data_IF_170179964174
#
_entry.id   IF_170179964174
#
_cell.length_a   1.000
_cell.length_b   1.000
_cell.length_c   1.000
_cell.angle_alpha   90.00
_cell.angle_beta   90.00
_cell.angle_gamma   90.00
#
_symmetry.space_group_name_H-M   'P 1'
#
loop_
_entity.id
_entity.type
_entity.pdbx_description
1 polymer ?
#
# COMPACT_ATOMS: atom_id res chain seq x y z
N UNK A 1 21.70 18.31 -40.78
CA UNK A 1 20.11 18.35 -40.17
C UNK A 1 19.76 16.54 -39.85
N UNK A 2 20.04 15.88 -40.35
CA UNK A 2 19.57 14.26 -39.89
C UNK A 2 20.23 13.44 -39.09
N UNK A 3 21.65 13.58 -39.31
CA UNK A 3 22.32 12.75 -38.29
C UNK A 3 22.72 13.30 -37.22
N UNK A 4 22.67 14.82 -37.00
CA UNK A 4 22.20 15.63 -35.53
C UNK A 4 21.09 15.04 -35.16
N UNK A 5 19.62 14.95 -35.60
CA UNK A 5 18.45 14.60 -35.08
C UNK A 5 18.41 13.27 -34.81
N UNK A 6 19.01 12.04 -35.25
CA UNK A 6 19.62 10.72 -34.56
C UNK A 6 20.26 10.91 -33.89
N UNK A 7 21.51 11.01 -33.39
CA UNK A 7 22.42 11.37 -32.19
C UNK A 7 21.20 12.18 -31.31
N UNK A 8 20.56 12.75 -31.75
CA UNK A 8 19.95 13.41 -29.77
C UNK A 8 18.87 12.51 -29.72
N UNK A 9 18.44 11.86 -30.53
CA UNK A 9 16.99 10.70 -30.32
C UNK A 9 17.97 9.43 -29.60
N UNK A 10 19.21 9.21 -30.10
CA UNK A 10 19.83 8.09 -29.30
C UNK A 10 20.33 7.98 -27.92
N UNK A 11 20.46 9.61 -28.01
CA UNK A 11 21.23 10.33 -26.87
C UNK A 11 20.04 10.33 -25.68
N UNK A 12 18.80 10.87 -26.12
CA UNK A 12 17.52 10.69 -25.29
C UNK A 12 17.05 9.53 -24.70
N UNK A 13 17.09 8.58 -25.38
CA UNK A 13 16.77 7.05 -25.34
C UNK A 13 18.14 6.20 -24.40
N UNK A 14 19.29 6.73 -24.35
CA UNK A 14 19.72 5.88 -23.79
C UNK A 14 19.59 6.62 -22.34
N UNK A 15 19.34 7.98 -22.11
CA UNK A 15 19.22 8.81 -21.00
C UNK A 15 18.06 8.31 -20.34
N UNK A 16 17.24 7.93 -20.84
CA UNK A 16 15.78 7.53 -20.27
C UNK A 16 15.65 5.94 -19.88
N UNK A 17 16.41 5.28 -20.73
CA UNK A 17 17.32 3.71 -19.78
C UNK A 17 17.80 4.24 -19.16
N UNK A 18 19.18 4.66 -18.72
CA UNK A 18 19.56 4.67 -17.45
C UNK A 18 18.53 5.32 -16.09
N UNK A 19 17.79 6.21 -16.71
CA UNK A 19 17.09 6.76 -15.36
C UNK A 19 16.22 5.44 -15.22
N UNK A 20 15.22 4.79 -16.38
CA UNK A 20 14.66 3.88 -15.93
C UNK A 20 15.52 2.36 -15.18
N UNK A 21 16.36 2.47 -15.26
CA UNK A 21 17.10 1.35 -14.63
C UNK A 21 17.27 1.76 -13.37
N UNK A 22 17.66 2.95 -12.88
CA UNK A 22 18.40 3.57 -11.41
C UNK A 22 17.04 4.12 -11.14
N UNK A 23 15.80 4.05 -11.53
CA UNK A 23 14.66 4.41 -10.43
C UNK A 23 13.75 3.30 -10.24
N UNK A 24 14.02 2.16 -11.18
CA UNK A 24 12.67 1.52 -10.91
C UNK A 24 13.83 0.02 -11.08
N UNK A 25 14.36 -0.56 -12.13
CA UNK A 25 14.82 -1.53 -11.99
C UNK A 25 15.93 -1.48 -11.16
N UNK A 26 16.98 -1.19 -10.55
CA UNK A 26 17.95 -1.10 -9.30
C UNK A 26 17.03 -1.03 -7.96
N UNK A 27 16.11 -0.66 -7.55
CA UNK A 27 15.19 -0.98 -6.80
C UNK A 27 14.48 -1.79 -6.33
N UNK A 28 13.94 -2.58 -7.12
CA UNK A 28 13.69 -3.66 -7.78
C UNK A 28 14.56 -5.11 -7.00
N UNK A 29 15.99 -4.49 -8.21
CA UNK A 29 16.49 -5.83 -7.43
C UNK A 29 17.18 -5.91 -6.24
N UNK A 30 17.26 -4.87 -5.67
CA UNK A 30 17.55 -4.68 -3.97
C UNK A 30 16.92 -5.16 -3.29
N UNK A 31 15.48 -4.05 -3.02
CA UNK A 31 14.32 -4.16 -1.82
C UNK A 31 13.29 -5.10 -2.61
N UNK A 32 13.20 -5.82 -3.90
CA UNK A 32 11.76 -6.63 -4.18
C UNK A 32 11.17 -5.68 -5.21
N UNK A 33 9.49 -6.20 -5.12
CA UNK A 33 8.87 -5.07 -5.70
C UNK A 33 8.11 -4.72 -4.21
N UNK A 34 7.37 -3.59 -5.14
CA UNK A 34 6.65 -2.43 -4.15
C UNK A 34 5.31 -3.68 -3.18
N UNK A 35 4.84 -3.58 -2.17
CA UNK A 35 4.14 -4.18 -1.28
C UNK A 35 3.21 -3.74 -1.48
N UNK A 36 2.11 -4.49 -0.71
CA UNK A 36 0.48 -3.86 -0.79
C UNK A 36 0.67 -2.57 -0.07
N UNK A 37 -0.67 -1.83 -0.24
CA UNK A 37 -1.28 -0.65 0.60
C UNK A 37 -1.53 -1.32 1.50
N UNK A 38 -2.61 -2.11 1.94
CA UNK A 38 -2.42 -3.10 2.98
C UNK A 38 -2.85 -4.20 3.14
N UNK A 39 -2.59 -5.04 4.28
CA UNK A 39 -3.14 -6.49 4.24
C UNK A 39 -3.86 -6.63 5.62
N UNK A 40 -4.82 -6.75 5.10
CA UNK A 40 -5.85 -7.65 6.36
C UNK A 40 -5.73 -9.29 6.56
N UNK A 41 -5.72 -9.61 7.82
CA UNK A 41 -5.87 -11.38 8.28
C UNK A 41 -6.82 -10.96 9.04
N UNK A 42 -7.75 -12.27 9.30
CA UNK A 42 -8.40 -12.94 10.11
C UNK A 42 -7.61 -14.20 11.47
N UNK A 43 -7.14 -13.86 12.21
CA UNK A 43 -6.85 -15.25 13.17
C UNK A 43 -8.07 -15.43 13.55
N UNK A 44 -9.35 -15.10 13.99
CA UNK A 44 -9.89 -15.38 14.43
C UNK A 44 -10.71 -16.53 13.77
N UNK A 45 -11.79 -17.96 14.72
CA UNK A 45 -12.80 -18.97 13.56
C UNK A 45 -13.72 -17.90 13.32
N UNK A 46 -14.12 -16.97 13.81
CA UNK A 46 -15.62 -16.23 13.16
C UNK A 46 -15.11 -15.75 11.92
N UNK A 47 -16.22 -15.02 11.14
CA UNK A 47 -16.61 -14.37 10.34
C UNK A 47 -16.70 -12.83 10.57
N UNK A 48 -16.35 -12.06 10.06
CA UNK A 48 -15.92 -11.00 10.43
C UNK A 48 -16.41 -9.90 9.11
N UNK A 49 -17.28 -8.55 9.01
CA UNK A 49 -17.40 -7.81 8.37
C UNK A 49 -16.17 -6.39 8.79
N UNK A 50 -15.40 -6.06 7.68
CA UNK A 50 -14.46 -5.13 7.81
C UNK A 50 -14.43 -4.31 6.69
N UNK A 51 -14.58 -3.28 7.22
CA UNK A 51 -14.78 -2.01 6.42
C UNK A 51 -13.96 -1.28 6.31
N UNK A 52 -12.76 -0.44 5.12
CA UNK A 52 -11.75 -0.22 5.02
C UNK A 52 -12.30 1.20 4.57
N UNK A 53 -12.29 2.42 4.89
CA UNK A 53 -12.06 3.74 4.71
C UNK A 53 -10.65 3.78 4.31
N UNK A 54 -10.27 4.57 2.91
CA UNK A 54 -9.06 5.60 3.45
C UNK A 54 -8.72 6.34 2.62
N UNK A 55 -8.12 8.06 3.27
CA UNK A 55 -7.99 9.19 2.98
C UNK A 55 -6.48 9.44 2.58
N UNK A 56 -6.67 10.70 1.65
CA UNK A 56 -5.43 11.09 1.48
C UNK A 56 -5.59 12.23 2.32
N UNK A 57 -3.91 12.91 1.84
CA UNK A 57 -3.44 13.94 2.99
C UNK A 57 -4.67 15.40 3.08
N UNK A 58 -5.13 15.08 2.07
CA UNK A 58 -6.14 16.46 1.90
C UNK A 58 -7.94 15.97 2.07
N UNK A 59 -7.75 15.07 2.78
CA UNK A 59 -8.76 13.90 3.60
C UNK A 59 -10.18 13.76 2.00
N UNK A 60 -9.37 13.70 1.03
CA UNK A 60 -10.02 12.70 -0.26
C UNK A 60 -10.34 11.27 -0.02
N UNK A 61 -11.06 11.40 -0.36
CA UNK A 61 -11.87 9.48 -0.05
C UNK A 61 -11.13 8.64 -1.75
N UNK A 62 -9.91 7.64 -1.26
CA UNK A 62 -9.27 7.08 -1.76
C UNK A 62 -9.71 5.75 -2.04
N UNK A 63 -10.23 5.05 -1.02
CA UNK A 63 -11.02 3.98 -1.21
C UNK A 63 -11.88 3.80 0.09
N UNK A 64 -13.37 3.21 -0.25
CA UNK A 64 -14.15 2.43 0.88
C UNK A 64 -14.73 1.38 0.48
N UNK A 65 -14.54 0.35 1.00
CA UNK A 65 -14.93 -1.06 0.82
C UNK A 65 -14.99 -1.98 2.20
N UNK A 66 -16.25 -3.00 2.14
CA UNK A 66 -16.85 -3.36 3.00
C UNK A 66 -16.01 -5.01 2.34
N UNK A 67 -15.25 -5.66 3.31
CA UNK A 67 -14.78 -7.22 3.43
C UNK A 67 -15.43 -7.74 4.11
N UNK A 68 -15.85 -9.24 3.72
CA UNK A 68 -16.62 -10.46 4.61
C UNK A 68 -15.09 -10.94 4.70
N UNK A 69 -14.72 -11.29 5.79
CA UNK A 69 -13.26 -12.18 6.32
C UNK A 69 -13.67 -13.63 7.07
N UNK A 70 -13.21 -14.57 6.24
CA UNK A 70 -13.77 -15.91 7.00
C UNK A 70 -12.62 -16.20 8.11
N UNK A 71 -12.84 -17.35 8.68
CA UNK A 71 -11.70 -17.75 9.31
C UNK A 71 -10.11 -17.80 8.46
N UNK A 72 -9.12 -17.46 8.78
CA UNK A 72 -7.78 -17.82 8.40
C UNK A 72 -7.77 -16.71 6.96
N UNK A 73 -8.69 -16.68 6.51
CA UNK A 73 -8.75 -15.45 5.00
C UNK A 73 -7.85 -14.09 5.43
N UNK A 74 -7.26 -14.15 4.08
CA UNK A 74 -6.21 -12.46 4.30
C UNK A 74 -6.36 -11.96 2.57
N UNK A 75 -6.31 -11.24 3.12
CA UNK A 75 -7.14 -9.53 1.67
C UNK A 75 -5.62 -9.17 1.46
N UNK A 76 -5.58 -8.68 0.35
CA UNK A 76 -4.52 -7.60 0.33
C UNK A 76 -5.13 -6.31 -1.04
N UNK A 77 -5.02 -5.20 -0.69
CA UNK A 77 -5.32 -4.05 -1.37
C UNK A 77 -4.09 -3.98 -2.05
N UNK A 78 -4.03 -3.84 -3.29
CA UNK A 78 -2.31 -3.19 -4.32
C UNK A 78 -2.03 -1.52 -3.94
N UNK A 79 -0.97 -1.25 -3.99
CA UNK A 79 -1.07 0.48 -4.29
C UNK A 79 -1.08 0.68 -5.60
N UNK A 80 -1.96 1.58 -5.57
CA UNK A 80 -2.05 2.65 -6.99
C UNK A 80 -0.49 2.50 -7.68
N UNK A 81 -0.41 2.42 -9.12
CA UNK A 81 0.67 2.65 -9.83
C UNK A 81 1.73 4.48 -9.62
N UNK A 82 1.45 4.99 -8.83
CA UNK A 82 1.91 6.25 -8.57
C UNK A 82 2.91 5.77 -6.99
N UNK A 83 2.74 4.85 -6.52
CA UNK A 83 3.69 4.54 -5.67
C UNK A 83 4.90 3.19 -6.58
N UNK A 84 4.87 3.05 -6.97
CA UNK A 84 5.81 2.18 -7.99
C UNK A 84 7.22 2.68 -8.35
N UNK A 85 6.99 4.38 -8.34
CA UNK A 85 7.93 4.59 -8.43
C UNK A 85 8.50 5.69 -6.88
N UNK A 86 9.85 5.12 -6.54
CA UNK A 86 10.39 5.98 -5.15
C UNK A 86 10.79 7.21 -5.62
N UNK A 87 9.88 8.04 -4.35
CA UNK A 87 10.20 9.18 -4.55
C UNK A 87 8.83 10.23 -5.51
N UNK A 88 8.53 9.37 -6.07
CA UNK A 88 7.14 10.04 -6.75
C UNK A 88 5.96 10.61 -6.34
N UNK A 89 5.72 9.54 -5.33
CA UNK A 89 4.36 9.77 -4.51
C UNK A 89 5.00 8.95 -3.22
N UNK A 90 5.12 9.89 -1.71
CA UNK A 90 5.13 10.03 -0.39
C UNK A 90 4.31 10.79 0.31
N UNK A 91 3.47 10.21 0.99
CA UNK A 91 1.85 10.82 1.23
C UNK A 91 1.29 10.38 2.49
N UNK A 92 0.62 11.36 3.08
CA UNK A 92 0.10 10.71 4.46
C UNK A 92 -1.17 10.24 4.27
N UNK A 93 -1.49 9.33 4.78
CA UNK A 93 -2.80 8.79 4.39
C UNK A 93 -3.22 8.36 5.65
N UNK A 94 -4.77 8.48 5.92
CA UNK A 94 -5.69 7.96 7.25
C UNK A 94 -6.30 6.90 6.60
N UNK A 95 -5.78 5.97 7.29
CA UNK A 95 -6.79 4.33 7.13
C UNK A 95 -7.88 4.53 8.28
N UNK A 96 -8.73 4.19 8.45
CA UNK A 96 -10.42 4.03 8.90
C UNK A 96 -11.07 2.45 8.93
N UNK A 97 -10.39 1.73 10.10
CA UNK A 97 -10.72 0.27 10.12
C UNK A 97 -12.56 0.21 10.97
N UNK A 98 -13.07 -0.68 10.19
CA UNK A 98 -14.23 -0.69 10.89
C UNK A 98 -15.08 -1.85 11.17
N UNK A 99 -14.52 -2.79 12.24
CA UNK A 99 -14.68 -4.12 12.48
C UNK A 99 -16.49 -4.35 12.96
N UNK A 100 -17.45 -4.82 12.29
CA UNK A 100 -18.10 -5.35 12.98
C UNK A 100 -19.72 -4.52 12.95
N UNK A 101 -19.08 -3.14 12.52
CA UNK A 101 -19.74 -1.89 12.46
C UNK A 101 -19.92 -1.61 14.08
N UNK A 102 -19.05 -2.04 14.91
CA UNK A 102 -19.01 -2.09 16.08
C UNK A 102 -17.65 -1.09 16.90
N UNK A 103 -16.49 -1.55 16.82
CA UNK A 103 -15.29 -1.52 16.58
C UNK A 103 -14.50 -0.32 15.19
N UNK A 104 -13.86 0.79 15.62
CA UNK A 104 -13.65 1.85 14.95
C UNK A 104 -12.36 1.68 15.33
N UNK A 105 -10.85 1.79 14.58
CA UNK A 105 -9.69 2.27 14.54
C UNK A 105 -9.39 3.01 13.70
N UNK A 106 -8.30 3.89 13.87
CA UNK A 106 -7.90 4.70 12.47
C UNK A 106 -6.10 4.68 13.08
N UNK A 107 -5.81 4.51 11.32
CA UNK A 107 -4.32 5.00 11.57
C UNK A 107 -3.66 5.59 10.89
N UNK A 108 -3.35 6.17 10.99
CA UNK A 108 -2.48 7.51 9.47
C UNK A 108 -0.65 7.45 9.78
N UNK A 109 -0.56 6.96 8.53
CA UNK A 109 0.64 6.53 8.25
C UNK A 109 1.50 7.35 6.69
N UNK A 110 2.70 7.24 6.66
CA UNK A 110 3.48 7.53 5.54
C UNK A 110 3.59 6.82 4.56
N UNK A 111 2.51 6.72 3.18
CA UNK A 111 2.94 5.54 2.22
C UNK A 111 3.96 5.52 1.56
N UNK A 112 4.57 4.35 1.26
CA UNK A 112 6.02 4.48 0.34
C UNK A 112 5.37 3.54 -0.40
N UNK A 113 6.50 3.05 -1.43
CA UNK A 113 6.49 1.52 -1.87
C UNK A 113 6.57 0.51 -1.31
N UNK A 114 7.71 0.49 -0.82
CA UNK A 114 7.85 -0.94 0.16
C UNK A 114 7.16 -0.92 1.88
N UNK A 115 6.15 -0.17 2.45
CA UNK A 115 5.68 -0.05 3.60
C UNK A 115 4.41 -1.19 3.45
N UNK A 116 3.47 -1.69 4.58
CA UNK A 116 1.94 -1.70 4.28
C UNK A 116 1.39 -1.59 5.72
N UNK A 117 0.53 -1.69 5.58
CA UNK A 117 -0.90 -0.83 6.79
C UNK A 117 -1.04 -2.64 6.92
N UNK A 118 -0.39 -2.81 7.98
CA UNK A 118 -1.11 -4.82 7.99
C UNK A 118 -2.16 -4.56 9.44
N UNK A 119 -3.29 -5.60 9.02
CA UNK A 119 -4.52 -5.78 10.18
C UNK A 119 -4.73 -7.13 10.34
N UNK A 120 -4.33 -6.92 11.59
CA UNK A 120 -5.06 -8.32 11.80
C UNK A 120 -6.21 -8.27 12.87
N UNK A 121 -6.80 -9.33 12.95
CA UNK A 121 -8.28 -9.43 14.02
C UNK A 121 -8.05 -10.63 14.84
N UNK A 122 -8.37 -10.58 15.71
CA UNK A 122 -8.18 -11.69 17.19
C UNK A 122 -9.44 -11.53 17.85
N UNK A 123 -9.88 -12.95 18.25
CA UNK A 123 -11.24 -12.71 18.73
C UNK A 123 -10.93 -12.82 20.61
N UNK A 124 -9.84 -12.92 21.17
CA UNK A 124 -10.10 -12.62 22.17
C UNK A 124 -8.19 -11.86 22.84
N UNK A 125 -8.07 -10.64 22.37
CA UNK A 125 -7.18 -9.30 23.32
C UNK A 125 -6.95 -9.03 24.14
N UNK A 126 -6.34 -8.73 25.18
CA UNK A 126 -6.27 -8.65 26.35
C UNK A 126 -7.18 -7.36 27.33
N UNK A 127 -7.45 -6.72 25.96
CA UNK A 127 -7.97 -4.83 26.91
C UNK A 127 -9.07 -4.82 25.99
N UNK A 128 -9.97 -6.17 25.40
CA UNK A 128 -11.26 -5.93 24.54
C UNK A 128 -11.13 -5.33 23.50
N UNK A 129 -10.03 -5.15 22.57
CA UNK A 129 -10.16 -4.53 20.98
C UNK A 129 -9.37 -5.48 19.97
N UNK A 130 -10.39 -6.23 19.19
CA UNK A 130 -10.35 -7.17 18.51
C UNK A 130 -9.34 -6.73 17.26
N UNK A 131 -8.75 -5.18 16.52
CA UNK A 131 -8.41 -5.09 15.77
C UNK A 131 -6.56 -4.81 16.05
N UNK A 132 -5.76 -5.13 15.56
CA UNK A 132 -3.97 -4.86 15.71
C UNK A 132 -3.91 -4.15 14.39
N UNK A 133 -3.38 -3.18 14.65
CA UNK A 133 -2.65 -2.69 13.20
C UNK A 133 -1.44 -2.31 13.50
N UNK A 134 -0.45 -2.56 12.41
CA UNK A 134 0.97 -2.92 12.36
C UNK A 134 1.13 -1.89 10.55
N UNK A 135 2.53 -1.70 11.05
CA UNK A 135 3.09 -1.19 9.88
C UNK A 135 5.06 -1.92 9.26
N UNK A 136 4.17 -2.48 8.35
CA UNK A 136 5.57 -3.21 7.85
C UNK A 136 6.27 -2.22 6.69
N UNK A 137 8.05 -2.05 6.82
CA UNK A 137 8.79 -1.70 6.17
C UNK A 137 9.67 -3.16 5.50
N UNK A 138 9.93 -2.88 3.95
CA UNK A 138 11.19 -3.85 3.84
C UNK A 138 12.16 -3.34 3.41
#
# INVERSE_FOLDING_TARGET
>A
MRSFRRSLMLGISLLLLVLMSLFVVVPYLIVGPPTPLFSVRNHDVGVHELRVEIHDSKNNSVLDKTYELSAGEEVYHPKPFRFLIPGFEMADYTFKFTLDNRFTETYSTNIQPWNTVEVELYSDYAEGRPIFIGEITV
#
